data_IF_850720792593
#
_entry.id   IF_850720792593
#
_cell.length_a   1.000
_cell.length_b   1.000
_cell.length_c   1.000
_cell.angle_alpha   90.00
_cell.angle_beta   90.00
_cell.angle_gamma   90.00
#
_symmetry.space_group_name_H-M   'P 1'
#
loop_
_entity.id
_entity.type
_entity.pdbx_description
1 polymer ?
#
# COMPACT_ATOMS: atom_id res chain seq x y z
N UNK A 1 -11.15 -14.21 -1.33
CA UNK A 1 -10.90 -12.64 -0.52
C UNK A 1 -9.83 -13.66 0.87
N UNK A 2 -8.52 -13.38 0.68
CA UNK A 2 -7.96 -13.58 1.58
C UNK A 2 -7.69 -12.42 2.58
N UNK A 3 -7.61 -12.31 3.65
CA UNK A 3 -7.40 -11.40 5.16
C UNK A 3 -5.79 -11.54 5.10
N UNK A 4 -4.79 -10.57 5.55
CA UNK A 4 -3.83 -9.95 5.65
C UNK A 4 -3.56 -9.02 6.61
N UNK A 5 -2.75 -9.39 7.53
CA UNK A 5 -2.85 -8.20 8.57
C UNK A 5 -1.41 -7.40 7.56
N UNK A 6 -1.70 -5.79 7.75
CA UNK A 6 -0.75 -4.64 6.78
C UNK A 6 0.49 -4.29 8.49
N UNK A 7 1.21 -4.78 7.58
CA UNK A 7 2.77 -4.52 8.52
C UNK A 7 2.81 -2.97 9.08
N UNK A 8 2.59 -2.03 8.36
CA UNK A 8 2.59 -0.58 8.79
C UNK A 8 1.64 -0.65 10.36
N UNK A 9 0.55 -0.52 9.80
CA UNK A 9 -1.03 -0.06 10.69
C UNK A 9 -1.16 -1.65 11.45
N UNK A 10 -1.05 -2.80 11.45
CA UNK A 10 -1.41 -3.63 12.02
C UNK A 10 -3.11 -4.26 11.62
N UNK A 11 -3.74 -3.15 10.81
CA UNK A 11 -5.11 -3.77 11.03
C UNK A 11 -5.29 -4.86 9.39
N UNK A 12 -6.23 -5.72 10.10
CA UNK A 12 -6.74 -6.92 8.84
C UNK A 12 -7.57 -6.22 7.88
N UNK A 13 -6.62 -6.39 6.39
CA UNK A 13 -7.94 -6.16 5.46
C UNK A 13 -7.90 -7.25 4.32
N UNK A 14 -8.48 -6.70 3.21
CA UNK A 14 -9.05 -8.03 2.40
C UNK A 14 -7.95 -8.40 1.67
N UNK A 15 -7.15 -8.77 1.18
CA UNK A 15 -5.74 -8.96 -0.09
C UNK A 15 -6.81 -9.60 -1.46
N UNK A 16 -6.88 -9.05 -2.23
CA UNK A 16 -7.41 -9.13 -4.04
C UNK A 16 -6.44 -9.74 -4.40
N UNK A 17 -5.11 -10.05 -4.55
CA UNK A 17 -4.14 -10.43 -5.30
C UNK A 17 -4.11 -12.21 -5.32
N UNK A 18 -4.88 -13.09 -5.01
CA UNK A 18 -5.66 -14.15 -5.89
C UNK A 18 -6.55 -13.57 -6.66
N UNK A 19 -7.18 -13.07 -6.76
CA UNK A 19 -8.07 -12.78 -7.50
C UNK A 19 -8.54 -11.76 -8.74
N UNK A 20 -7.12 -10.99 -8.59
CA UNK A 20 -6.48 -9.99 -9.17
C UNK A 20 -7.24 -8.47 -9.13
N UNK A 21 -8.04 -8.37 -7.93
CA UNK A 21 -8.65 -7.00 -7.53
C UNK A 21 -7.58 -6.69 -6.65
N UNK A 22 -6.65 -6.72 -6.17
CA UNK A 22 -5.52 -6.23 -5.11
C UNK A 22 -5.59 -4.70 -5.33
N UNK A 23 -5.59 -3.84 -5.19
CA UNK A 23 -5.60 -2.51 -5.01
C UNK A 23 -3.67 -2.18 -5.54
N UNK A 24 -3.18 -3.37 -4.50
CA UNK A 24 -1.62 -2.95 -5.57
C UNK A 24 -1.38 -2.88 -6.91
N UNK A 25 -2.47 -3.39 -7.94
CA UNK A 25 -2.47 -3.18 -9.18
C UNK A 25 -3.30 -1.71 -9.98
N UNK A 26 -4.19 -1.49 -8.93
CA UNK A 26 -4.94 -0.39 -9.40
C UNK A 26 -4.24 1.00 -9.10
N UNK A 27 -3.48 0.77 -7.86
CA UNK A 27 -2.66 2.25 -7.44
C UNK A 27 -1.46 2.10 -8.43
N UNK A 28 -1.15 3.48 -8.95
CA UNK A 28 0.03 3.51 -9.44
C UNK A 28 0.67 4.30 -9.03
N UNK A 29 1.84 3.62 -8.26
CA UNK A 29 3.12 3.91 -7.28
C UNK A 29 4.01 4.15 -8.45
N UNK A 30 5.24 5.17 -8.25
CA UNK A 30 6.32 5.46 -9.14
C UNK A 30 7.15 4.08 -8.75
N UNK A 31 8.14 3.58 -9.73
CA UNK A 31 9.09 2.55 -9.69
C UNK A 31 9.87 2.43 -7.91
N UNK A 32 9.71 3.96 -7.75
CA UNK A 32 11.26 4.57 -6.56
C UNK A 32 10.14 4.08 -5.11
N UNK A 33 9.10 4.20 -5.85
CA UNK A 33 7.74 4.24 -4.29
C UNK A 33 7.63 2.62 -3.84
N UNK A 34 7.72 2.09 -5.19
CA UNK A 34 7.55 0.36 -5.12
C UNK A 34 9.16 -0.25 -4.16
N UNK A 35 9.88 0.11 -4.58
CA UNK A 35 11.57 -0.80 -4.47
C UNK A 35 11.32 -0.10 -2.97
N UNK A 36 10.96 0.78 -2.41
CA UNK A 36 10.92 1.43 -1.12
C UNK A 36 9.95 0.70 -0.25
N UNK A 37 8.66 0.65 -0.43
CA UNK A 37 7.71 -0.21 0.14
C UNK A 37 8.73 -1.74 0.01
N UNK A 38 9.19 -2.43 -1.08
CA UNK A 38 9.60 -3.26 -0.92
C UNK A 38 10.66 -3.72 0.28
N UNK A 39 11.33 -2.84 0.19
CA UNK A 39 12.43 -2.85 1.24
C UNK A 39 11.73 -1.98 2.64
N UNK A 40 11.26 -1.51 2.91
CA UNK A 40 10.73 -1.57 4.16
C UNK A 40 9.88 -2.23 4.63
N UNK A 41 8.90 -3.17 3.58
CA UNK A 41 7.93 -3.96 4.08
C UNK A 41 7.82 -5.51 3.25
N UNK A 42 8.12 -6.48 4.12
CA UNK A 42 8.42 -7.75 3.50
C UNK A 42 7.12 -8.28 3.83
N UNK A 43 5.65 -7.42 3.56
CA UNK A 43 4.21 -8.46 3.75
C UNK A 43 3.55 -7.34 3.16
N UNK A 44 2.08 -7.44 3.00
CA UNK A 44 1.17 -6.44 1.76
C UNK A 44 1.17 -5.41 2.43
N UNK A 45 0.66 -4.50 2.44
CA UNK A 45 0.17 -3.07 2.57
C UNK A 45 -1.47 -2.96 2.40
N UNK A 46 -2.50 -2.49 3.69
CA UNK A 46 -3.29 -1.76 3.13
C UNK A 46 -3.67 -0.64 2.10
N UNK A 47 -4.77 -0.37 1.54
CA UNK A 47 -5.01 0.33 0.52
C UNK A 47 -4.79 1.62 1.44
N UNK A 48 -4.95 1.76 2.52
CA UNK A 48 -4.87 3.55 2.97
C UNK A 48 -3.33 3.68 3.51
N UNK A 49 -2.83 2.56 4.22
CA UNK A 49 -0.88 2.65 3.78
C UNK A 49 -0.08 2.66 1.99
N UNK A 50 -0.74 1.77 1.28
CA UNK A 50 -0.04 2.19 -0.07
C UNK A 50 -0.30 3.24 -0.52
N UNK A 51 -1.78 4.17 -0.02
CA UNK A 51 -2.21 5.70 -0.79
C UNK A 51 -1.08 6.82 -0.34
N UNK A 52 -0.55 5.98 0.92
CA UNK A 52 0.46 7.37 1.52
C UNK A 52 1.34 7.26 0.32
N UNK A 53 1.75 6.23 -0.13
CA UNK A 53 2.94 6.24 -0.72
C UNK A 53 2.75 6.64 -2.47
N UNK A 54 1.57 6.47 -3.08
CA UNK A 54 0.66 7.01 -4.43
C UNK A 54 1.57 9.01 -4.14
N UNK A 55 2.50 9.31 -5.55
CA UNK A 55 2.91 10.19 -5.75
C UNK A 55 2.18 11.42 -6.13
N UNK A 56 0.99 11.36 -5.54
CA UNK A 56 -0.37 12.29 -5.32
C UNK A 56 -0.18 13.10 -4.20
N UNK A 57 1.25 13.45 -3.52
CA UNK A 57 1.73 14.02 -2.46
C UNK A 57 0.95 15.50 -2.19
N UNK A 58 0.20 15.74 -1.84
CA UNK A 58 -0.65 17.04 -1.61
C UNK A 58 -0.48 17.15 -0.33
N UNK A 59 1.13 17.53 -0.06
CA UNK A 59 1.80 18.33 1.15
C UNK A 59 0.77 19.35 1.27
N UNK A 60 -0.05 18.83 2.90
CA UNK A 60 -0.32 19.62 3.56
C UNK A 60 0.46 20.05 5.05
N UNK A 61 1.54 20.35 4.70
CA UNK A 61 2.27 20.68 5.82
C UNK A 61 1.77 21.88 7.29
N UNK A 62 2.01 22.00 8.32
CA UNK A 62 1.67 23.07 8.90
C UNK A 62 0.20 23.13 9.75
N UNK A 63 0.05 23.22 11.19
CA UNK A 63 0.97 23.78 12.20
C UNK A 63 0.66 23.35 13.55
#
# INVERSE_FOLDING_TARGET
MTQKKCTRCSKIFGCGVDEGSCWCFEIKLDSIALNNIREMYTDCLCKDCLTTFETNVVNHIEE
#
